data_IF_902973078907
#
_entry.id   IF_902973078907
#
_cell.length_a   1.000
_cell.length_b   1.000
_cell.length_c   1.000
_cell.angle_alpha   90.00
_cell.angle_beta   90.00
_cell.angle_gamma   90.00
#
_symmetry.space_group_name_H-M   'P 1'
#
loop_
_entity.id
_entity.type
_entity.pdbx_description
1 polymer ?
#
# COMPACT_ATOMS: atom_id res chain seq x y z
N UNK A 1 -9.81 18.61 2.94
CA UNK A 1 -10.44 19.09 1.99
C UNK A 1 -9.52 18.01 0.97
N UNK A 2 -9.94 17.05 0.13
CA UNK A 2 -9.44 16.69 -0.78
C UNK A 2 -8.76 17.30 -2.25
N UNK A 3 -7.94 17.65 -2.69
CA UNK A 3 -7.72 18.21 -4.17
C UNK A 3 -8.62 18.40 -5.17
N UNK A 4 -9.41 19.48 -5.93
CA UNK A 4 -10.06 19.00 -6.59
C UNK A 4 -10.11 18.08 -7.90
N UNK A 5 -10.90 17.20 -7.67
CA UNK A 5 -11.06 15.80 -8.35
C UNK A 5 -10.62 14.61 -8.56
N UNK A 6 -9.44 14.50 -7.16
CA UNK A 6 -8.87 13.62 -5.99
C UNK A 6 -9.63 12.60 -5.34
N UNK A 7 -9.38 11.31 -5.68
CA UNK A 7 -10.61 10.20 -5.03
C UNK A 7 -9.78 9.39 -4.01
N UNK A 8 -10.55 8.78 -3.03
CA UNK A 8 -10.06 7.73 -2.15
C UNK A 8 -11.28 7.14 -2.31
N UNK A 9 -11.06 5.45 -2.43
CA UNK A 9 -11.92 4.76 -2.54
C UNK A 9 -11.18 3.28 -1.28
N UNK A 10 -11.62 3.41 0.06
CA UNK A 10 -11.48 2.39 1.13
C UNK A 10 -12.54 1.58 1.26
N UNK A 11 -12.19 0.22 1.54
CA UNK A 11 -13.52 -0.91 2.34
C UNK A 11 -12.59 -1.02 3.52
N UNK A 12 -13.62 -1.13 4.26
CA UNK A 12 -13.64 -1.73 5.90
C UNK A 12 -12.27 -2.40 6.28
N UNK A 13 -11.70 -1.89 7.64
CA UNK A 13 -10.28 -2.81 7.56
C UNK A 13 -10.72 -4.14 8.16
N UNK A 14 -11.78 -4.79 8.11
CA UNK A 14 -11.95 -6.25 8.09
C UNK A 14 -12.77 -6.76 7.11
N UNK A 15 -12.09 -6.26 5.74
CA UNK A 15 -12.68 -6.96 4.88
C UNK A 15 -11.79 -8.06 4.36
N UNK A 16 -11.05 -7.94 4.43
CA UNK A 16 -9.64 -8.81 4.07
C UNK A 16 -8.83 -9.44 5.26
N UNK A 17 -8.30 -10.63 5.36
CA UNK A 17 -7.72 -11.07 6.34
C UNK A 17 -6.13 -11.28 5.71
N UNK A 18 -5.06 -11.57 6.63
CA UNK A 18 -3.43 -12.00 6.28
C UNK A 18 -3.14 -12.95 7.58
N UNK A 19 -2.54 -13.75 7.50
CA UNK A 19 -1.91 -14.54 8.52
C UNK A 19 -0.36 -14.83 8.61
N UNK A 20 0.57 -14.16 8.94
CA UNK A 20 1.84 -14.49 9.04
C UNK A 20 2.45 -15.01 10.44
N UNK A 21 2.88 -16.53 10.36
CA UNK A 21 3.15 -16.85 11.41
C UNK A 21 2.33 -17.43 12.10
N UNK A 22 1.98 -16.84 13.73
CA UNK A 22 0.59 -17.28 14.10
C UNK A 22 -0.15 -16.28 14.33
N UNK A 23 0.14 -14.89 13.92
CA UNK A 23 -0.34 -13.78 13.61
C UNK A 23 -1.30 -13.72 12.54
N UNK A 24 -2.76 -13.31 12.86
CA UNK A 24 -3.55 -12.67 12.04
C UNK A 24 -3.82 -11.73 12.37
N UNK A 25 -3.53 -10.33 11.02
CA UNK A 25 -4.13 -9.17 11.22
C UNK A 25 -5.32 -8.82 9.97
N UNK A 26 -6.40 -7.99 9.82
CA UNK A 26 -6.94 -7.52 9.09
C UNK A 26 -7.12 -6.13 8.50
N UNK A 27 -6.93 -6.40 7.10
CA UNK A 27 -6.73 -4.80 6.10
C UNK A 27 -8.26 -5.05 5.02
N UNK A 28 -8.48 -3.49 4.33
CA UNK A 28 -9.13 -3.35 3.61
C UNK A 28 -8.77 -2.36 2.32
N UNK A 29 -8.84 -3.04 1.30
CA UNK A 29 -8.19 -2.35 0.12
C UNK A 29 -8.62 -0.56 0.21
N UNK A 30 -7.27 0.20 0.00
CA UNK A 30 -7.67 1.38 -0.32
C UNK A 30 -6.87 1.99 -2.05
N UNK A 31 -7.81 2.67 -2.58
CA UNK A 31 -7.18 3.13 -3.67
C UNK A 31 -7.37 4.50 -4.23
N UNK A 32 -6.06 5.52 -3.93
CA UNK A 32 -6.18 6.94 -4.06
C UNK A 32 -5.27 7.37 -5.21
N UNK A 33 -6.37 8.19 -5.48
CA UNK A 33 -6.30 8.78 -6.95
C UNK A 33 -5.93 10.55 -6.67
N UNK A 34 -5.15 11.15 -6.92
CA UNK A 34 -4.77 12.76 -6.56
C UNK A 34 -4.92 13.37 -8.03
N UNK A 35 -4.98 13.00 -9.47
CA UNK A 35 -4.93 13.67 -10.36
C UNK A 35 -6.44 13.72 -10.78
N UNK A 36 -7.23 12.84 -10.41
CA UNK A 36 -8.90 13.11 -10.74
C UNK A 36 -9.23 12.89 -12.33
N UNK A 37 -9.79 13.64 -12.75
CA UNK A 37 -10.70 13.77 -14.37
C UNK A 37 -9.56 14.34 -15.47
N UNK A 38 -8.46 14.91 -15.12
CA UNK A 38 -7.43 15.30 -15.38
C UNK A 38 -6.69 13.95 -16.03
N UNK A 39 -6.39 13.01 -15.80
CA UNK A 39 -5.86 12.13 -16.54
C UNK A 39 -4.39 12.32 -17.07
N UNK A 40 -3.72 11.62 -17.54
CA UNK A 40 -4.09 9.95 -17.82
C UNK A 40 -3.34 9.75 -16.30
N UNK A 41 -4.19 8.54 -15.40
CA UNK A 41 -3.65 8.31 -14.03
C UNK A 41 -2.78 7.27 -14.17
N UNK A 42 -1.80 7.74 -13.45
CA UNK A 42 -0.21 6.88 -13.52
C UNK A 42 -0.06 6.24 -12.33
N UNK A 43 -0.08 5.15 -12.29
CA UNK A 43 0.32 4.47 -11.00
C UNK A 43 1.91 4.67 -10.78
N UNK A 44 1.88 5.08 -9.23
CA UNK A 44 3.40 5.47 -8.25
C UNK A 44 3.49 6.84 -8.79
N UNK A 45 2.56 7.91 -9.52
CA UNK A 45 2.40 9.20 -9.47
C UNK A 45 1.97 9.89 -9.08
N UNK A 46 0.40 9.64 -9.70
CA UNK A 46 -0.91 9.74 -9.03
C UNK A 46 -1.79 8.91 -8.85
N UNK A 47 -1.61 7.40 -9.45
CA UNK A 47 -3.11 6.58 -8.69
C UNK A 47 -1.78 5.52 -7.73
N UNK A 48 -2.47 5.07 -6.61
CA UNK A 48 -1.47 4.25 -5.72
C UNK A 48 -2.86 3.09 -4.97
N UNK A 49 -2.13 2.02 -4.64
CA UNK A 49 -3.15 1.15 -4.18
C UNK A 49 -2.26 0.73 -2.70
N UNK A 50 -3.03 0.98 -1.73
CA UNK A 50 -2.37 0.68 -0.48
C UNK A 50 -3.54 -0.41 0.22
N UNK A 51 -3.23 -0.97 1.60
CA UNK A 51 -4.08 -1.60 2.63
C UNK A 51 -4.16 -0.78 3.64
N UNK A 52 -4.97 -0.56 4.15
CA UNK A 52 -5.50 -0.05 5.32
C UNK A 52 -5.79 -1.32 6.37
N UNK A 53 -4.95 -1.33 7.19
CA UNK A 53 -5.27 -2.10 8.11
C UNK A 53 -5.73 -1.59 9.43
N UNK A 54 -6.28 -2.82 10.25
CA UNK A 54 -7.02 -2.53 11.54
C UNK A 54 -6.24 -1.58 12.70
N UNK A 55 -5.10 -1.50 12.57
CA UNK A 55 -4.26 -0.41 13.81
C UNK A 55 -4.41 0.82 13.29
N UNK A 56 -4.69 1.06 12.10
CA UNK A 56 -5.04 2.45 11.01
C UNK A 56 -3.65 2.93 10.42
N UNK A 57 -3.05 1.84 10.15
CA UNK A 57 -1.59 1.70 9.23
C UNK A 57 -1.88 1.62 8.06
N UNK A 58 -1.40 2.47 6.97
CA UNK A 58 -1.27 2.49 5.73
C UNK A 58 -0.32 1.97 5.52
N UNK A 59 0.09 0.78 4.43
CA UNK A 59 0.75 0.29 3.71
C UNK A 59 0.83 -0.46 2.55
N UNK A 60 1.69 -1.96 2.23
CA UNK A 60 1.71 -2.14 1.22
C UNK A 60 1.09 -4.00 1.59
N UNK A 61 0.63 -4.72 1.08
CA UNK A 61 0.04 -6.00 1.55
C UNK A 61 1.09 -6.86 1.89
N UNK A 62 1.46 -7.35 2.76
CA UNK A 62 1.91 -8.07 3.98
C UNK A 62 3.30 -7.18 4.87
N UNK A 63 2.55 -5.75 4.79
CA UNK A 63 3.44 -5.20 6.08
C UNK A 63 2.46 -4.80 7.01
N UNK A 64 1.97 -6.00 7.72
CA UNK A 64 1.17 -6.19 8.48
C UNK A 64 1.53 -5.16 10.11
N UNK A 65 0.40 -5.22 10.58
CA UNK A 65 1.07 -4.22 12.07
C UNK A 65 1.78 -4.79 12.58
N UNK A 66 1.81 -6.51 12.95
CA UNK A 66 3.00 -6.67 13.50
C UNK A 66 4.06 -7.05 12.88
N UNK A 67 4.14 -7.65 11.25
CA UNK A 67 5.49 -7.00 10.60
C UNK A 67 6.59 -5.57 11.26
N UNK A 68 4.81 -4.40 11.21
CA UNK A 68 5.82 -2.70 11.33
C UNK A 68 6.33 -2.73 13.17
N UNK A 69 5.37 -3.21 13.74
CA UNK A 69 5.34 -3.32 15.64
C UNK A 69 6.55 -4.19 16.00
N UNK A 70 6.88 -5.34 15.51
CA UNK A 70 7.34 -6.67 15.79
C UNK A 70 8.16 -7.37 15.39
N UNK A 71 8.13 -6.93 14.26
CA UNK A 71 9.20 -7.61 13.02
C UNK A 71 8.92 -9.01 12.69
N UNK A 72 7.55 -9.30 13.11
CA UNK A 72 6.75 -10.72 12.88
C UNK A 72 6.27 -10.39 11.25
N UNK A 73 7.27 -10.62 9.81
CA UNK A 73 7.32 -10.22 8.45
C UNK A 73 6.96 -11.58 7.73
N UNK A 74 6.66 -12.37 6.57
CA UNK A 74 6.60 -13.11 6.18
C UNK A 74 8.02 -13.17 5.54
N UNK A 75 8.14 -14.47 5.28
CA UNK A 75 9.58 -14.98 4.26
C UNK A 75 10.84 -14.41 4.65
N UNK A 76 11.28 -14.39 5.83
CA UNK A 76 11.79 -13.84 6.80
C UNK A 76 12.83 -12.25 5.93
N UNK A 77 12.11 -11.53 5.20
CA UNK A 77 11.98 -10.34 5.26
C UNK A 77 11.72 -9.24 5.86
N UNK A 78 12.55 -7.89 5.74
CA UNK A 78 12.11 -6.37 5.96
C UNK A 78 11.50 -5.97 5.41
N UNK A 79 10.48 -4.55 6.06
CA UNK A 79 9.32 -4.11 5.56
C UNK A 79 10.10 -3.36 4.51
N UNK A 80 11.40 -2.95 4.04
CA UNK A 80 11.69 -2.10 2.85
C UNK A 80 11.95 -3.38 1.92
N UNK A 81 12.27 -4.66 2.00
CA UNK A 81 12.08 -5.50 1.24
C UNK A 81 10.87 -5.69 1.01
N UNK A 82 9.75 -5.79 1.66
CA UNK A 82 8.15 -6.21 1.24
C UNK A 82 7.80 -5.28 -0.21
N UNK A 83 8.21 -3.99 0.69
CA UNK A 83 8.05 -2.96 0.13
C UNK A 83 8.73 -2.83 -1.82
N UNK A 84 9.74 -3.33 -1.31
CA UNK A 84 10.41 -2.85 -2.91
C UNK A 84 10.07 -3.96 -3.69
N UNK A 85 10.27 -5.20 -3.05
CA UNK A 85 9.84 -6.43 -4.32
C UNK A 85 8.28 -6.24 -4.51
N UNK A 86 7.57 -5.95 -4.18
CA UNK A 86 5.71 -5.21 -4.30
C UNK A 86 6.39 -4.28 -5.56
N UNK A 87 6.78 -3.08 -5.06
CA UNK A 87 7.08 -2.32 -6.22
C UNK A 87 7.49 -2.66 -7.79
N UNK A 88 8.63 -3.55 -7.57
CA UNK A 88 9.30 -4.06 -9.17
C UNK A 88 8.63 -5.26 -9.44
N UNK A 89 7.87 -5.64 -8.84
CA UNK A 89 6.79 -7.14 -9.29
C UNK A 89 5.09 -6.35 -9.69
N UNK A 90 4.69 -5.19 -9.01
CA UNK A 90 3.71 -4.70 -9.53
C UNK A 90 3.08 -3.38 -9.62
N UNK A 91 4.08 -2.37 -9.17
CA UNK A 91 3.63 -1.09 -9.21
C UNK A 91 3.13 -0.67 -11.03
N UNK A 92 3.99 -0.80 -11.49
CA UNK A 92 3.82 -1.04 -13.52
C UNK A 92 3.48 -2.27 -14.40
N UNK A 93 2.89 -3.24 -13.73
CA UNK A 93 2.51 -4.25 -13.79
C UNK A 93 0.97 -4.51 -14.13
N UNK A 94 0.25 -3.58 -13.12
CA UNK A 94 -1.28 -3.61 -12.69
C UNK A 94 -1.92 -2.23 -13.22
N UNK A 95 -3.25 -2.64 -13.43
CA UNK A 95 -4.01 -1.07 -13.71
C UNK A 95 -4.01 -0.37 -12.36
N UNK A 96 -4.07 -1.24 -11.17
CA UNK A 96 -4.76 -0.68 -9.67
C UNK A 96 -3.19 0.11 -8.84
N UNK A 97 -1.86 0.07 -9.90
CA UNK A 97 -0.82 0.41 -9.31
C UNK A 97 -0.75 -0.14 -7.43
N UNK A 98 -0.62 -1.60 -7.73
CA UNK A 98 -0.24 -2.51 -6.32
C UNK A 98 1.30 -2.08 -6.13
N UNK A 99 1.68 -1.65 -4.88
CA UNK A 99 2.89 -2.08 -4.41
C UNK A 99 3.57 -0.45 -4.73
N UNK A 100 2.92 0.34 -5.59
CA UNK A 100 3.94 1.47 -5.79
C UNK A 100 4.12 2.60 -4.91
N UNK A 101 2.85 2.57 -3.06
CA UNK A 101 3.18 3.37 -2.43
C UNK A 101 4.20 2.81 -1.54
N UNK A 102 4.65 1.66 -1.48
CA UNK A 102 5.62 1.23 -0.66
C UNK A 102 6.92 1.64 -0.89
N UNK A 103 7.44 2.06 -2.02
CA UNK A 103 8.41 3.07 -2.31
C UNK A 103 8.55 4.66 -1.93
N UNK A 104 7.21 5.32 -1.90
CA UNK A 104 6.95 6.29 -1.22
C UNK A 104 7.05 6.31 -0.08
N UNK A 105 6.40 5.12 0.80
CA UNK A 105 6.53 4.96 2.05
C UNK A 105 8.42 5.07 2.55
N UNK A 106 8.98 3.98 2.13
CA UNK A 106 10.41 3.62 2.05
C UNK A 106 11.28 4.61 1.34
N UNK A 107 10.97 5.65 0.45
CA UNK A 107 11.58 6.90 0.29
C UNK A 107 11.32 7.96 1.19
N UNK A 108 10.35 7.89 2.16
CA UNK A 108 10.17 9.31 3.09
C UNK A 108 9.57 10.10 2.30
N UNK A 109 8.02 9.64 1.70
CA UNK A 109 7.28 10.21 0.89
C UNK A 109 7.64 11.09 0.02
N UNK A 110 8.74 10.95 -0.48
CA UNK A 110 9.39 11.15 -1.87
C UNK A 110 9.32 11.16 -2.98
N UNK A 111 8.93 11.09 -4.08
CA UNK A 111 9.01 10.36 -5.13
C UNK A 111 10.08 10.36 -6.48
N UNK A 112 11.15 9.78 -5.87
CA UNK A 112 12.25 9.67 -6.37
C UNK A 112 12.89 9.16 -7.52
N UNK A 113 11.65 7.96 -7.50
CA UNK A 113 11.76 7.13 -8.97
C UNK A 113 11.21 7.16 -10.20
#
# INVERSE_FOLDING_TARGET
>A
MLASGAGILLDRPSQYQITVGDVTSYHGHMLIDINGPKGPNIAGRDLFHAEFYDDGSIDVLGATPECKSKGICSEDSSLDDIRNDLFNKNCFSSGYAKGCIGKIINDGWQMNY
#
